data_IF_745687955057
#
_entry.id   IF_745687955057
#
_cell.length_a   1.000
_cell.length_b   1.000
_cell.length_c   1.000
_cell.angle_alpha   90.00
_cell.angle_beta   90.00
_cell.angle_gamma   90.00
#
_symmetry.space_group_name_H-M   'P 1'
#
loop_
_entity.id
_entity.type
_entity.pdbx_description
1 polymer ?
#
# COMPACT_ATOMS: atom_id res chain seq x y z
N UNK A 1 67.99 58.54 10.94
CA UNK A 1 67.82 57.98 10.33
C UNK A 1 67.51 56.20 10.39
N UNK A 2 68.82 55.76 10.86
CA UNK A 2 69.02 54.43 11.30
C UNK A 2 68.40 53.57 12.31
N UNK A 3 67.66 54.11 13.28
CA UNK A 3 67.03 54.16 14.39
C UNK A 3 65.62 53.69 13.87
N UNK A 4 64.76 54.66 13.02
CA UNK A 4 63.25 54.31 12.99
C UNK A 4 63.30 53.53 11.19
N UNK A 5 64.41 52.75 10.88
CA UNK A 5 64.14 52.17 9.85
C UNK A 5 64.11 51.03 10.53
N UNK A 6 64.84 50.72 11.26
CA UNK A 6 64.83 49.09 12.04
C UNK A 6 63.77 48.94 12.97
N UNK A 7 63.19 50.29 13.33
CA UNK A 7 61.58 49.80 13.71
C UNK A 7 60.54 49.56 13.35
N UNK A 8 60.55 50.09 11.81
CA UNK A 8 59.40 49.77 10.51
C UNK A 8 59.87 48.21 10.20
N UNK A 9 61.23 47.57 10.06
CA UNK A 9 61.44 46.36 9.85
C UNK A 9 61.05 45.45 10.69
N UNK A 10 61.25 45.68 12.26
CA UNK A 10 60.80 45.05 13.34
C UNK A 10 58.93 44.63 12.94
N UNK A 11 58.41 46.14 12.71
CA UNK A 11 56.71 45.92 12.94
C UNK A 11 56.57 45.05 11.97
N UNK A 12 57.07 44.90 10.26
CA UNK A 12 56.87 44.66 9.33
C UNK A 12 57.06 42.22 9.71
N UNK A 13 58.41 42.28 10.39
CA UNK A 13 58.35 40.63 10.82
C UNK A 13 57.36 40.41 11.67
N UNK A 14 57.17 41.14 12.85
CA UNK A 14 55.61 40.71 13.56
C UNK A 14 54.12 40.63 12.40
N UNK A 15 54.22 41.57 11.67
CA UNK A 15 52.86 41.37 10.85
C UNK A 15 53.20 39.69 9.83
N UNK A 16 54.39 39.76 9.64
CA UNK A 16 54.15 38.41 8.82
C UNK A 16 53.84 37.17 9.41
N UNK A 17 54.89 37.27 11.05
CA UNK A 17 54.40 36.15 12.09
C UNK A 17 52.88 36.32 11.90
N UNK A 18 52.01 37.29 12.40
CA UNK A 18 51.01 37.25 13.13
C UNK A 18 50.22 36.20 11.10
N UNK A 19 50.44 36.93 10.45
CA UNK A 19 50.09 35.78 9.15
C UNK A 19 49.67 34.62 8.95
N UNK A 20 51.17 34.30 8.85
CA UNK A 20 51.69 33.23 9.01
C UNK A 20 51.03 32.11 10.34
N UNK A 21 50.72 32.67 11.26
CA UNK A 21 50.15 31.95 12.73
C UNK A 21 48.61 31.90 12.03
N UNK A 22 47.72 32.96 11.35
CA UNK A 22 46.57 32.70 11.28
C UNK A 22 46.08 32.23 9.78
N UNK A 23 47.08 31.83 9.25
CA UNK A 23 46.88 31.24 7.81
C UNK A 23 47.13 29.15 8.51
N UNK A 24 47.98 29.13 9.82
CA UNK A 24 47.89 27.69 9.99
C UNK A 24 46.65 27.67 10.69
N UNK A 25 46.38 28.18 11.38
CA UNK A 25 44.94 28.02 12.19
C UNK A 25 43.55 27.98 10.94
N UNK A 26 43.50 28.43 10.69
CA UNK A 26 42.99 28.63 9.11
C UNK A 26 42.44 27.43 8.15
N UNK A 27 44.17 26.90 7.80
CA UNK A 27 44.13 25.33 7.60
C UNK A 27 43.66 24.25 8.39
N UNK A 28 44.31 24.20 9.42
CA UNK A 28 43.99 23.72 10.37
C UNK A 28 41.78 23.54 10.80
N UNK A 29 41.46 24.55 10.91
CA UNK A 29 39.99 24.18 10.98
C UNK A 29 39.29 24.01 9.39
N UNK A 30 39.89 24.42 8.24
CA UNK A 30 39.51 23.71 6.88
C UNK A 30 39.83 21.97 6.91
N UNK A 31 40.26 21.52 7.06
CA UNK A 31 41.08 20.16 7.59
C UNK A 31 40.12 19.94 8.14
N UNK A 32 39.66 20.33 9.75
CA UNK A 32 38.90 19.40 10.56
C UNK A 32 37.11 19.51 9.74
N UNK A 33 36.89 20.67 9.25
CA UNK A 33 35.54 20.95 8.38
C UNK A 33 35.36 19.80 7.44
N UNK A 34 36.59 19.55 6.33
CA UNK A 34 36.43 19.26 5.48
C UNK A 34 36.19 17.31 6.35
N UNK A 35 36.97 17.01 7.19
CA UNK A 35 36.43 15.46 7.19
C UNK A 35 35.18 15.69 7.98
N UNK A 36 34.92 16.50 9.17
CA UNK A 36 33.00 16.58 9.16
C UNK A 36 31.74 16.20 8.57
N UNK A 37 32.42 17.09 7.43
CA UNK A 37 31.58 17.45 5.86
C UNK A 37 31.48 16.03 5.21
N UNK A 38 33.11 15.46 4.75
CA UNK A 38 32.95 13.98 4.32
C UNK A 38 32.46 13.16 4.92
N UNK A 39 32.61 13.05 6.25
CA UNK A 39 31.66 12.09 7.40
C UNK A 39 29.86 12.46 6.98
N UNK A 40 29.84 13.51 7.53
CA UNK A 40 28.08 13.52 7.41
C UNK A 40 27.61 13.45 5.81
N UNK A 41 28.59 13.47 4.65
CA UNK A 41 28.19 12.89 3.38
C UNK A 41 28.18 11.69 3.49
N UNK A 42 28.83 10.84 3.86
CA UNK A 42 28.85 9.41 4.14
C UNK A 42 27.33 9.45 4.77
N UNK A 43 27.21 9.28 5.97
CA UNK A 43 26.17 9.57 6.89
C UNK A 43 24.84 9.74 5.97
N UNK A 44 24.67 11.13 5.34
CA UNK A 44 23.25 11.49 4.47
C UNK A 44 23.20 10.53 3.72
N UNK A 45 24.33 9.93 2.51
CA UNK A 45 23.89 8.76 1.90
C UNK A 45 23.73 7.39 1.86
N UNK A 46 23.88 7.39 3.13
CA UNK A 46 23.37 5.90 3.97
C UNK A 46 22.12 6.13 4.39
N UNK A 47 21.75 6.89 4.62
CA UNK A 47 20.32 7.13 4.83
C UNK A 47 19.27 7.50 3.64
N UNK A 48 19.71 8.13 2.30
CA UNK A 48 19.33 8.41 1.81
C UNK A 48 18.86 6.67 1.01
N UNK A 49 19.76 6.41 0.84
CA UNK A 49 19.44 4.74 0.43
C UNK A 49 18.73 3.72 0.97
N UNK A 50 18.55 4.06 2.52
CA UNK A 50 17.97 3.35 3.52
C UNK A 50 16.45 4.18 2.90
N UNK A 51 16.18 5.65 3.13
CA UNK A 51 14.67 5.57 2.64
C UNK A 51 14.29 5.05 0.74
N UNK A 52 15.09 5.17 0.28
CA UNK A 52 15.13 4.47 -1.16
C UNK A 52 14.54 3.13 -0.83
N UNK A 53 15.49 2.26 -0.44
CA UNK A 53 14.55 0.84 -0.39
C UNK A 53 13.13 1.15 0.30
N UNK A 54 13.12 2.06 1.61
CA UNK A 54 11.72 2.58 1.90
C UNK A 54 10.54 2.51 0.85
N UNK A 55 11.03 3.43 0.19
CA UNK A 55 10.29 3.54 -0.84
C UNK A 55 9.79 2.97 -2.09
N UNK A 56 10.54 2.17 -2.35
CA UNK A 56 10.53 0.67 -3.29
C UNK A 56 9.37 0.23 -2.60
N UNK A 57 9.50 -0.38 -1.00
CA UNK A 57 8.83 -1.16 -0.59
C UNK A 57 7.25 -0.77 -0.27
N UNK A 58 7.18 0.48 0.09
CA UNK A 58 6.16 1.06 0.05
C UNK A 58 5.08 0.95 -1.62
N UNK A 59 5.82 1.32 -2.10
CA UNK A 59 5.27 1.41 -3.58
C UNK A 59 4.62 0.19 -3.91
N UNK A 60 5.59 -1.08 -3.82
CA UNK A 60 5.10 -2.37 -4.19
C UNK A 60 3.91 -3.18 -3.14
N UNK A 61 3.96 -2.34 -2.19
CA UNK A 61 2.84 -3.10 -0.89
C UNK A 61 1.37 -1.64 -1.47
N UNK A 62 2.06 -0.85 -1.88
CA UNK A 62 0.57 0.37 -2.40
C UNK A 62 0.08 -0.48 -4.25
N UNK A 63 0.92 -0.92 -4.91
CA UNK A 63 0.67 -1.71 -6.37
C UNK A 63 -0.20 -3.34 -5.86
N UNK A 64 0.22 -3.54 -4.70
CA UNK A 64 -0.43 -4.74 -3.91
C UNK A 64 -2.11 -4.57 -3.43
N UNK A 65 -2.03 -3.12 -2.88
CA UNK A 65 -3.57 -3.07 -1.96
C UNK A 65 -4.11 -2.73 -3.31
N UNK A 66 -3.80 -1.90 -4.09
CA UNK A 66 -4.61 -1.46 -5.31
C UNK A 66 -5.12 -2.29 -5.92
N UNK A 67 -4.00 -3.45 -6.39
CA UNK A 67 -4.64 -4.67 -7.29
C UNK A 67 -5.56 -5.62 -6.85
N UNK A 68 -5.54 -6.05 -5.09
CA UNK A 68 -6.45 -6.55 -4.52
C UNK A 68 -7.77 -5.87 -4.42
N UNK A 69 -7.83 -4.71 -3.63
CA UNK A 69 -9.29 -3.47 -3.81
C UNK A 69 -10.11 -3.78 -4.95
N UNK A 70 -9.27 -3.39 -6.63
CA UNK A 70 -9.85 -3.35 -7.85
C UNK A 70 -10.52 -5.01 -8.22
N UNK A 71 -9.82 -5.60 -7.81
CA UNK A 71 -10.61 -7.15 -7.78
C UNK A 71 -11.41 -7.63 -7.34
N UNK A 72 -11.89 -7.02 -5.65
CA UNK A 72 -12.73 -7.23 -4.88
C UNK A 72 -14.08 -6.29 -5.23
N UNK A 73 -13.88 -4.88 -5.89
CA UNK A 73 -14.90 -4.11 -6.48
C UNK A 73 -15.72 -4.91 -7.56
N UNK A 74 -14.47 -5.22 -9.05
CA UNK A 74 -14.89 -5.91 -9.72
C UNK A 74 -15.69 -7.13 -9.51
N UNK A 75 -15.21 -7.99 -8.23
CA UNK A 75 -16.37 -9.08 -7.70
C UNK A 75 -17.60 -8.32 -7.07
N UNK A 76 -17.48 -7.69 -6.77
CA UNK A 76 -19.03 -6.64 -5.84
C UNK A 76 -19.89 -6.01 -6.91
N UNK A 77 -18.92 -6.08 -7.82
CA UNK A 77 -20.34 -5.34 -9.48
C UNK A 77 -20.75 -6.62 -9.89
N UNK A 78 -20.16 -7.75 -10.37
CA UNK A 78 -20.09 -9.04 -11.13
C UNK A 78 -21.27 -9.56 -10.01
N UNK A 79 -21.25 -9.86 -8.73
CA UNK A 79 -22.62 -9.70 -7.96
C UNK A 79 -23.65 -9.47 -7.64
N UNK A 80 -23.78 -8.04 -7.86
CA UNK A 80 -24.90 -6.89 -8.02
C UNK A 80 -25.47 -7.25 -9.31
N UNK A 81 -24.70 -7.14 -10.47
CA UNK A 81 -24.87 -7.12 -11.58
C UNK A 81 -25.94 -8.93 -11.78
N UNK A 82 -25.26 -9.98 -11.34
CA UNK A 82 -26.23 -11.05 -10.90
C UNK A 82 -27.48 -10.70 -10.22
N UNK A 83 -27.33 -10.24 -9.23
CA UNK A 83 -28.89 -9.83 -8.27
C UNK A 83 -30.08 -9.52 -8.94
N UNK A 84 -29.34 -8.01 -10.04
CA UNK A 84 -30.59 -7.57 -10.78
C UNK A 84 -30.95 -8.45 -11.82
N UNK A 85 -30.10 -9.04 -12.43
CA UNK A 85 -30.67 -10.13 -13.41
C UNK A 85 -31.25 -11.65 -12.84
N UNK A 86 -31.16 -11.83 -11.63
CA UNK A 86 -31.97 -12.78 -11.13
C UNK A 86 -33.45 -12.30 -10.84
N UNK A 87 -33.57 -10.85 -10.11
CA UNK A 87 -34.89 -10.47 -9.61
C UNK A 87 -35.04 -9.92 -11.20
N UNK A 88 -35.17 -9.68 -12.12
CA UNK A 88 -35.44 -9.28 -13.69
C UNK A 88 -36.18 -10.15 -14.09
N UNK A 89 -35.10 -10.49 -14.36
CA UNK A 89 -35.22 -11.92 -15.79
C UNK A 89 -34.23 -13.14 -15.38
N UNK A 90 -34.97 -14.05 -14.13
CA UNK A 90 -34.47 -15.00 -13.72
C UNK A 90 -34.67 -16.13 -14.99
N UNK A 91 -32.99 -16.62 -14.97
CA UNK A 91 -33.01 -18.54 -16.24
C UNK A 91 -33.35 -19.10 -15.24
N UNK A 92 -34.20 -19.73 -15.78
CA UNK A 92 -34.95 -20.67 -15.02
C UNK A 92 -34.08 -21.99 -15.21
N UNK A 93 -34.03 -22.85 -13.94
CA UNK A 93 -33.24 -24.34 -14.34
C UNK A 93 -34.37 -25.11 -14.33
N UNK A 94 -35.35 -26.24 -14.99
CA UNK A 94 -35.79 -26.96 -14.50
C UNK A 94 -35.53 -28.07 -13.76
N UNK A 95 -36.18 -28.36 -12.69
CA UNK A 95 -35.59 -29.61 -11.56
C UNK A 95 -36.89 -30.46 -12.00
N UNK A 96 -36.42 -31.78 -12.26
CA UNK A 96 -37.58 -32.76 -11.95
C UNK A 96 -38.00 -33.68 -10.86
N UNK A 97 -38.82 -32.92 -10.03
CA UNK A 97 -39.43 -32.76 -8.70
C UNK A 97 -40.51 -34.32 -9.03
N UNK A 98 -39.82 -35.21 -8.09
CA UNK A 98 -41.12 -35.81 -8.44
C UNK A 98 -41.95 -35.79 -7.12
N UNK A 99 -43.49 -35.48 -6.65
CA UNK A 99 -44.01 -35.57 -5.79
C UNK A 99 -44.82 -36.72 -5.10
N UNK A 100 -44.64 -37.06 -3.59
CA UNK A 100 -45.92 -38.22 -3.87
C UNK A 100 -46.87 -37.77 -3.72
N UNK A 101 -48.06 -38.88 -4.60
CA UNK A 101 -49.55 -38.30 -4.25
C UNK A 101 -50.12 -38.51 -3.37
N UNK A 102 -50.65 -37.86 -2.98
CA UNK A 102 -51.36 -37.76 -1.84
C UNK A 102 -52.76 -38.79 -2.21
N UNK A 103 -52.73 -39.45 -1.20
CA UNK A 103 -53.95 -40.69 -0.95
C UNK A 103 -55.72 -40.10 -0.51
N UNK A 104 -56.34 -39.45 -1.62
CA UNK A 104 -57.76 -38.93 -1.87
C UNK A 104 -57.65 -37.29 -1.05
N UNK A 105 -58.22 -36.55 -2.75
CA UNK A 105 -59.50 -36.13 -2.72
C UNK A 105 -59.30 -35.72 -4.17
N UNK A 106 -60.58 -35.09 -4.90
CA UNK A 106 -60.41 -34.76 -5.66
C UNK A 106 -60.31 -32.97 -5.87
N UNK A 107 -59.50 -32.93 -6.73
CA UNK A 107 -58.91 -31.24 -6.54
C UNK A 107 -60.11 -30.19 -6.60
N UNK A 108 -60.38 -29.29 -5.51
CA UNK A 108 -61.65 -28.26 -6.05
C UNK A 108 -60.67 -27.04 -6.66
N UNK A 109 -60.38 -26.92 -7.54
CA UNK A 109 -60.03 -26.13 -8.43
C UNK A 109 -58.36 -25.40 -8.21
N UNK A 110 -58.05 -24.99 -9.29
CA UNK A 110 -57.02 -24.45 -9.36
C UNK A 110 -56.61 -23.30 -8.60
N UNK A 111 -56.31 -22.68 -7.43
CA UNK A 111 -55.86 -21.71 -7.10
C UNK A 111 -55.02 -20.90 -7.74
N UNK A 112 -54.86 -19.98 -8.23
CA UNK A 112 -53.90 -18.65 -8.66
C UNK A 112 -52.90 -18.53 -7.71
N UNK A 113 -52.20 -19.37 -7.03
CA UNK A 113 -51.22 -19.21 -6.14
C UNK A 113 -49.64 -18.58 -6.87
N UNK A 114 -49.32 -17.74 -6.18
CA UNK A 114 -47.89 -17.25 -6.61
C UNK A 114 -46.80 -18.02 -6.84
N UNK A 115 -46.12 -18.26 -7.62
CA UNK A 115 -45.27 -19.05 -8.07
C UNK A 115 -44.44 -19.87 -7.21
N UNK A 116 -43.82 -20.97 -6.81
CA UNK A 116 -43.06 -21.61 -5.87
C UNK A 116 -41.78 -20.82 -5.90
N UNK A 117 -41.61 -19.80 -4.99
CA UNK A 117 -40.37 -19.13 -4.94
C UNK A 117 -39.58 -19.21 -3.44
N UNK A 118 -38.40 -19.24 -3.56
CA UNK A 118 -37.87 -19.29 -2.24
C UNK A 118 -38.18 -17.77 -0.91
N UNK A 119 -38.46 -17.79 0.05
CA UNK A 119 -38.61 -16.86 0.84
C UNK A 119 -37.64 -15.60 0.67
N UNK A 120 -38.22 -14.20 0.92
CA UNK A 120 -37.26 -12.82 0.56
C UNK A 120 -36.24 -13.39 1.86
N UNK A 121 -36.27 -13.70 2.82
CA UNK A 121 -34.79 -13.63 3.72
C UNK A 121 -33.87 -14.86 3.21
N UNK A 122 -34.52 -15.74 2.61
CA UNK A 122 -33.28 -16.85 1.97
C UNK A 122 -32.60 -16.02 0.91
N UNK A 123 -33.13 -15.66 -0.09
CA UNK A 123 -32.70 -14.92 -1.40
C UNK A 123 -31.67 -13.91 -0.49
N UNK A 124 -32.11 -12.90 0.33
CA UNK A 124 -31.11 -12.07 1.14
C UNK A 124 -30.25 -12.68 1.50
N UNK A 125 -30.21 -13.47 2.41
CA UNK A 125 -29.40 -14.07 2.93
C UNK A 125 -28.15 -15.17 1.29
N UNK A 126 -28.64 -15.75 0.51
CA UNK A 126 -27.89 -15.94 -0.52
C UNK A 126 -26.42 -14.97 -0.80
N UNK A 127 -27.46 -13.87 -1.29
CA UNK A 127 -26.60 -12.97 -1.38
C UNK A 127 -25.89 -12.09 -1.06
N UNK A 128 -25.87 -12.09 0.45
CA UNK A 128 -24.91 -11.70 1.22
C UNK A 128 -24.22 -12.68 1.64
N UNK A 129 -24.25 -14.21 2.03
CA UNK A 129 -23.40 -14.95 1.66
C UNK A 129 -22.29 -14.63 0.70
N UNK A 130 -22.69 -14.73 -0.40
CA UNK A 130 -22.02 -15.08 -1.54
C UNK A 130 -21.21 -13.24 -1.38
N UNK A 131 -21.40 -12.14 -0.99
CA UNK A 131 -20.66 -11.36 -1.09
C UNK A 131 -19.35 -11.46 -0.08
N UNK A 132 -20.16 -11.66 0.68
CA UNK A 132 -18.99 -12.40 2.57
C UNK A 132 -17.85 -13.14 1.98
N UNK A 133 -18.28 -14.19 1.37
CA UNK A 133 -17.20 -15.53 0.66
C UNK A 133 -16.08 -14.65 -0.24
N UNK A 134 -16.60 -13.71 -1.45
CA UNK A 134 -15.86 -13.15 -1.75
C UNK A 134 -14.86 -11.88 -1.53
N UNK A 135 -15.72 -10.98 -0.62
CA UNK A 135 -14.61 -10.33 0.42
C UNK A 135 -13.25 -11.57 1.29
N UNK A 136 -13.77 -12.69 1.63
CA UNK A 136 -13.24 -12.88 2.84
C UNK A 136 -11.99 -13.50 1.89
N UNK A 137 -12.52 -14.00 0.70
CA UNK A 137 -11.34 -14.87 -0.27
C UNK A 137 -10.50 -13.84 -0.67
N UNK A 138 -11.02 -12.94 -0.81
CA UNK A 138 -10.09 -11.87 -1.73
C UNK A 138 -8.80 -11.07 -0.61
N UNK A 139 -9.51 -10.73 0.75
CA UNK A 139 -8.93 -10.96 1.96
C UNK A 139 -7.62 -11.79 1.96
N UNK A 140 -7.85 -13.03 2.09
CA UNK A 140 -6.87 -14.03 2.29
C UNK A 140 -5.82 -14.09 1.40
N UNK A 141 -6.15 -13.81 0.06
CA UNK A 141 -5.49 -13.95 -1.42
C UNK A 141 -4.80 -12.90 -1.09
N UNK A 142 -4.72 -11.17 -1.04
CA UNK A 142 -4.13 -10.59 -1.30
C UNK A 142 -2.94 -10.95 0.47
N UNK A 143 -3.54 -11.22 1.63
CA UNK A 143 -2.87 -11.63 2.91
C UNK A 143 -1.29 -12.65 2.41
N UNK A 144 -2.08 -13.54 1.34
CA UNK A 144 -0.99 -14.56 0.68
C UNK A 144 0.06 -13.91 -0.15
N UNK A 145 -0.16 -12.87 -0.67
CA UNK A 145 0.66 -12.36 -1.73
C UNK A 145 1.87 -11.10 -0.80
N UNK A 146 0.72 -10.62 0.19
CA UNK A 146 1.46 -9.97 1.37
C UNK A 146 2.66 -10.70 1.60
N UNK A 147 2.77 -11.90 2.30
CA UNK A 147 3.19 -12.55 2.52
C UNK A 147 4.84 -12.88 1.91
N UNK A 148 3.87 -13.73 0.61
CA UNK A 148 5.35 -14.04 -0.64
C UNK A 148 5.72 -12.59 -0.77
N UNK A 149 5.09 -11.46 -0.89
CA UNK A 149 6.10 -10.64 -0.93
C UNK A 149 6.98 -9.82 -0.46
N UNK A 150 6.71 -9.97 1.17
CA UNK A 150 7.76 -9.12 1.98
C UNK A 150 8.17 -10.28 3.35
N UNK A 151 7.53 -11.27 3.45
CA UNK A 151 8.35 -12.38 4.09
C UNK A 151 9.63 -13.58 3.32
N UNK A 152 8.75 -13.35 2.50
CA UNK A 152 9.97 -14.61 1.76
C UNK A 152 11.09 -14.22 0.98
N UNK A 153 11.50 -12.76 1.18
CA UNK A 153 12.77 -12.23 0.90
C UNK A 153 13.64 -12.42 2.10
#
# INVERSE_FOLDING_TARGET
MVTGMNKVRALLFIAAWVAIWGMWIQHERIGELNTKNAELLVELTEQVKINEDYQERIQSLHQLDTKHTQELANAKIEIDKLRIAAERNPERVYIKASCKKAESLTPSGMDDAISARPTDSAIRNYWLLRERIVKLTRMVLGLQDYIRTECSQ
#
